data_IF_648886938227
#
_entry.id   IF_648886938227
#
_cell.length_a   1.000
_cell.length_b   1.000
_cell.length_c   1.000
_cell.angle_alpha   90.00
_cell.angle_beta   90.00
_cell.angle_gamma   90.00
#
_symmetry.space_group_name_H-M   'P 1'
#
loop_
_entity.id
_entity.type
_entity.pdbx_description
1 polymer ?
#
# COMPACT_ATOMS: atom_id res chain seq x y z
N UNK A 1 -1.76 12.88 8.64
CA UNK A 1 -0.32 12.01 7.89
C UNK A 1 0.52 12.74 8.16
N UNK A 2 0.76 14.18 8.70
CA UNK A 2 1.82 15.01 8.66
C UNK A 2 2.22 15.02 9.68
N UNK A 3 1.97 14.68 10.81
CA UNK A 3 2.86 14.34 12.02
C UNK A 3 4.17 13.82 11.66
N UNK A 4 5.05 13.88 12.00
CA UNK A 4 5.96 12.65 12.20
C UNK A 4 6.54 11.55 12.69
N UNK A 5 5.84 11.56 13.86
CA UNK A 5 5.78 10.38 15.15
C UNK A 5 4.69 9.47 14.81
N UNK A 6 3.84 9.62 13.93
CA UNK A 6 2.93 9.17 13.55
C UNK A 6 3.27 7.96 12.40
N UNK A 7 2.60 6.53 12.51
CA UNK A 7 3.19 5.61 11.77
C UNK A 7 1.85 5.45 10.31
N UNK A 8 1.90 5.43 9.36
CA UNK A 8 1.04 5.52 8.05
C UNK A 8 0.41 3.96 7.91
N UNK A 9 -0.36 3.48 7.98
CA UNK A 9 -0.92 2.29 7.83
C UNK A 9 -1.78 2.62 6.41
N UNK A 10 -0.99 1.92 5.16
CA UNK A 10 -1.41 2.18 4.18
C UNK A 10 -2.29 1.22 3.81
N UNK A 11 -3.82 0.59 3.75
CA UNK A 11 -3.93 -0.59 3.38
C UNK A 11 -4.75 -0.26 1.90
N UNK A 12 -4.13 -1.20 1.21
CA UNK A 12 -4.82 -2.06 -0.12
C UNK A 12 -5.47 -2.82 -0.20
N UNK A 13 -6.97 -3.06 -0.97
CA UNK A 13 -7.35 -4.71 -1.21
C UNK A 13 -6.22 -4.78 -2.27
N UNK A 14 -6.40 -6.52 -2.10
CA UNK A 14 -5.52 -7.17 -3.32
C UNK A 14 -6.07 -7.63 -4.84
N UNK A 15 -7.02 -7.25 -4.80
CA UNK A 15 -7.74 -6.77 -5.94
C UNK A 15 -7.47 -5.36 -6.89
N UNK A 16 -6.97 -4.73 -6.07
CA UNK A 16 -5.99 -3.44 -6.65
C UNK A 16 -5.35 -3.39 -6.62
N UNK A 17 -4.43 -2.95 -7.94
CA UNK A 17 -2.87 -2.63 -7.87
C UNK A 17 -2.16 -1.76 -7.15
N UNK A 18 -1.21 -2.02 -5.91
CA UNK A 18 -0.74 -1.52 -5.25
C UNK A 18 0.15 0.01 -5.51
N UNK A 19 0.46 -0.04 -6.67
CA UNK A 19 1.19 1.18 -7.76
C UNK A 19 -0.10 2.13 -7.77
N UNK A 20 -1.11 2.38 -8.23
CA UNK A 20 -2.49 2.38 -7.99
C UNK A 20 -3.21 2.83 -6.90
N UNK A 21 -2.86 2.42 -5.65
CA UNK A 21 -3.70 2.90 -4.75
C UNK A 21 -3.28 4.49 -4.27
N UNK A 22 -4.40 4.63 -3.77
CA UNK A 22 -4.43 6.33 -3.42
C UNK A 22 -3.95 6.22 -1.75
N UNK A 23 -4.02 4.97 -0.99
CA UNK A 23 -3.23 5.27 0.08
C UNK A 23 -1.97 5.48 0.13
N UNK A 24 -1.16 4.78 -0.95
CA UNK A 24 -0.21 4.38 -1.07
C UNK A 24 0.59 6.30 -1.39
N UNK A 25 -0.14 6.35 -2.50
CA UNK A 25 -0.25 7.59 -3.30
C UNK A 25 0.43 9.23 -2.46
N UNK A 26 -0.85 9.31 -1.02
CA UNK A 26 -0.59 10.13 0.20
C UNK A 26 0.22 9.34 0.66
N UNK A 27 0.48 8.68 1.15
CA UNK A 27 1.74 8.29 1.91
C UNK A 27 2.94 8.17 1.29
N UNK A 28 3.10 8.63 0.30
CA UNK A 28 4.54 9.08 -0.61
C UNK A 28 4.35 10.62 -0.76
N UNK A 29 3.60 11.61 -0.41
CA UNK A 29 3.18 12.91 -0.71
C UNK A 29 3.93 13.26 0.88
N UNK A 30 3.46 12.73 2.20
CA UNK A 30 4.00 12.79 3.25
C UNK A 30 5.43 12.18 4.05
N UNK A 31 5.88 10.77 3.34
CA UNK A 31 6.93 9.92 3.50
C UNK A 31 7.01 9.35 1.95
N UNK A 32 8.07 10.52 1.38
CA UNK A 32 8.74 9.77 -0.02
C UNK A 32 9.41 8.45 0.14
N UNK A 33 10.15 8.25 1.81
CA UNK A 33 11.30 7.55 2.09
C UNK A 33 10.44 6.39 2.47
N UNK A 34 9.48 6.17 2.64
CA UNK A 34 8.48 4.88 3.76
C UNK A 34 9.09 4.51 4.89
N UNK A 35 9.71 5.41 4.97
CA UNK A 35 10.36 5.36 6.69
C UNK A 35 9.51 5.17 7.86
N UNK A 36 8.03 5.23 7.62
CA UNK A 36 7.04 5.31 8.82
C UNK A 36 5.96 5.35 8.33
N UNK A 37 6.01 4.37 6.70
CA UNK A 37 4.44 3.85 6.45
C UNK A 37 4.75 2.30 6.23
N UNK A 38 3.86 1.70 6.66
CA UNK A 38 3.45 -0.06 6.55
C UNK A 38 2.50 0.08 5.20
N UNK A 39 2.87 -0.85 4.43
CA UNK A 39 1.44 -1.09 3.38
C UNK A 39 0.91 -2.55 3.84
N UNK A 40 -0.15 -2.38 3.72
CA UNK A 40 -1.05 -3.60 4.42
C UNK A 40 -1.72 -4.07 3.44
N UNK A 41 -1.71 -5.48 2.81
CA UNK A 41 -2.51 -6.25 1.79
C UNK A 41 -3.70 -7.17 2.21
N UNK A 42 -5.19 -6.39 1.65
CA UNK A 42 -6.23 -7.07 2.24
C UNK A 42 -6.76 -7.79 1.27
N UNK A 43 -8.25 -8.50 1.92
CA UNK A 43 -8.60 -8.65 0.86
C UNK A 43 -8.01 -10.12 -0.24
N UNK A 44 -7.22 -10.62 0.00
CA UNK A 44 -6.23 -11.46 -0.64
C UNK A 44 -7.19 -12.96 -1.12
N UNK A 45 -8.41 -13.13 -0.64
CA UNK A 45 -9.06 -13.92 -0.68
C UNK A 45 -9.92 -13.74 -1.98
N UNK A 46 -9.98 -12.45 -2.33
CA UNK A 46 -10.74 -11.91 -3.48
C UNK A 46 -9.99 -11.90 -4.81
N UNK A 47 -8.58 -11.98 -4.35
CA UNK A 47 -7.48 -11.61 -5.39
C UNK A 47 -7.44 -13.06 -6.66
N UNK A 48 -8.07 -12.77 -7.53
CA UNK A 48 -8.11 -13.84 -8.65
C UNK A 48 -6.82 -14.79 -8.57
N UNK A 49 -7.15 -15.77 -8.50
CA UNK A 49 -6.36 -16.96 -8.90
C UNK A 49 -5.67 -16.53 -10.62
N UNK A 50 -4.47 -16.32 -10.67
CA UNK A 50 -3.69 -16.09 -12.02
C UNK A 50 -2.89 -15.16 -12.24
N UNK A 51 -2.86 -14.01 -10.93
CA UNK A 51 -1.76 -12.71 -11.48
C UNK A 51 -0.78 -13.27 -9.87
N UNK A 52 0.54 -13.99 -9.93
CA UNK A 52 1.26 -13.55 -9.71
C UNK A 52 2.03 -12.69 -9.16
N UNK A 53 2.43 -11.59 -8.67
CA UNK A 53 3.31 -11.05 -8.28
C UNK A 53 4.58 -11.12 -7.92
N UNK A 54 4.76 -12.49 -8.89
CA UNK A 54 6.66 -12.59 -8.91
C UNK A 54 7.19 -12.77 -9.54
N UNK A 55 7.68 -11.16 -10.35
CA UNK A 55 8.45 -10.56 -10.70
C UNK A 55 8.09 -9.19 -10.88
N UNK A 56 9.65 -8.84 -11.01
CA UNK A 56 10.11 -7.26 -10.82
C UNK A 56 9.73 -6.26 -9.66
#
# INVERSE_FOLDING_TARGET
ISNPNAIILAITPANVDFSTSEAVKFAKEVDPEGRRTLAVLTKLDLMDRGTDAYDV
#
